data_IF_469050953344
#
_entry.id   IF_469050953344
#
_cell.length_a   1.000
_cell.length_b   1.000
_cell.length_c   1.000
_cell.angle_alpha   90.00
_cell.angle_beta   90.00
_cell.angle_gamma   90.00
#
_symmetry.space_group_name_H-M   'P 1'
#
loop_
_entity.id
_entity.type
_entity.pdbx_description
1 polymer ?
#
# COMPACT_ATOMS: atom_id res chain seq x y z
N UNK A 1 15.72 -79.06 44.85
CA UNK A 1 15.37 -77.71 45.23
C UNK A 1 16.10 -76.82 44.29
N UNK A 2 17.40 -76.98 44.28
CA UNK A 2 18.59 -76.53 43.15
C UNK A 2 18.08 -75.96 42.45
N UNK A 3 17.75 -76.92 41.35
CA UNK A 3 17.34 -77.12 39.80
C UNK A 3 15.78 -75.96 39.96
N UNK A 4 15.27 -76.08 40.79
CA UNK A 4 13.85 -74.91 40.51
C UNK A 4 13.79 -73.98 40.90
N UNK A 5 15.15 -73.46 41.27
CA UNK A 5 15.77 -71.96 41.94
C UNK A 5 16.41 -71.14 41.09
N UNK A 6 16.95 -72.02 40.29
CA UNK A 6 18.06 -71.58 38.92
C UNK A 6 17.24 -71.26 37.89
N UNK A 7 15.98 -71.40 37.59
CA UNK A 7 15.42 -70.86 36.23
C UNK A 7 14.59 -69.85 35.99
N UNK A 8 14.14 -69.23 37.49
CA UNK A 8 13.50 -67.87 37.30
C UNK A 8 14.89 -66.92 38.00
N UNK A 9 15.97 -67.00 38.26
CA UNK A 9 17.26 -66.21 38.50
C UNK A 9 17.80 -66.32 36.77
N UNK A 10 17.58 -67.36 36.07
CA UNK A 10 18.29 -67.37 34.93
C UNK A 10 17.17 -66.65 34.00
N UNK A 11 16.23 -66.33 34.06
CA UNK A 11 14.96 -65.70 34.00
C UNK A 11 15.42 -64.02 33.93
N UNK A 12 15.06 -63.92 35.55
CA UNK A 12 15.53 -62.38 35.69
C UNK A 12 17.06 -61.86 35.18
N UNK A 13 18.08 -62.65 34.84
CA UNK A 13 19.51 -62.53 34.90
C UNK A 13 19.00 -61.97 32.60
N UNK A 14 18.39 -62.87 32.24
CA UNK A 14 18.17 -62.42 30.52
C UNK A 14 17.17 -61.51 30.74
N UNK A 15 16.13 -61.17 31.63
CA UNK A 15 15.12 -59.84 31.46
C UNK A 15 16.53 -58.93 31.82
N UNK A 16 16.76 -58.33 32.95
CA UNK A 16 17.74 -57.76 33.04
C UNK A 16 18.86 -57.46 32.21
N UNK A 17 19.21 -58.21 31.64
CA UNK A 17 20.30 -58.37 30.37
C UNK A 17 19.67 -57.39 29.19
N UNK A 18 18.48 -58.00 28.51
CA UNK A 18 18.18 -57.71 27.71
C UNK A 18 17.00 -56.01 27.84
N UNK A 19 17.32 -55.51 29.27
CA UNK A 19 16.28 -54.14 29.80
C UNK A 19 17.91 -53.18 29.72
N UNK A 20 18.77 -53.77 29.74
CA UNK A 20 20.60 -53.00 29.82
C UNK A 20 20.27 -52.01 28.61
N UNK A 21 19.99 -52.74 27.02
CA UNK A 21 20.36 -52.15 26.23
C UNK A 21 19.31 -51.17 25.78
N UNK A 22 19.57 -50.32 25.11
CA UNK A 22 18.57 -49.18 24.64
C UNK A 22 19.34 -48.62 23.50
N UNK A 23 18.46 -48.15 22.22
CA UNK A 23 19.11 -47.30 21.13
C UNK A 23 18.51 -45.69 20.67
N UNK A 24 19.88 -45.13 20.84
CA UNK A 24 19.90 -43.70 20.82
C UNK A 24 19.58 -43.76 19.29
N UNK A 25 18.39 -42.65 18.72
CA UNK A 25 17.98 -42.06 17.48
C UNK A 25 19.20 -41.26 16.62
N UNK A 26 19.04 -41.28 15.38
CA UNK A 26 20.24 -40.43 14.76
C UNK A 26 19.94 -39.13 14.93
N UNK A 27 18.45 -38.64 15.12
CA UNK A 27 17.93 -37.05 15.87
C UNK A 27 17.93 -37.19 16.89
N UNK A 28 18.44 -37.78 18.19
CA UNK A 28 18.70 -37.49 19.33
C UNK A 28 20.01 -38.07 19.81
N UNK A 29 20.20 -37.16 21.11
CA UNK A 29 20.96 -37.60 21.63
C UNK A 29 20.21 -37.80 23.33
N UNK A 30 21.23 -38.98 24.03
CA UNK A 30 20.72 -38.81 25.20
C UNK A 30 22.45 -38.87 26.51
N UNK A 31 21.50 -38.55 27.74
CA UNK A 31 22.20 -38.40 28.65
C UNK A 31 21.90 -39.68 29.85
N UNK A 32 22.67 -40.09 30.24
CA UNK A 32 22.38 -41.32 31.35
C UNK A 32 22.75 -40.53 32.64
N UNK A 33 21.24 -40.76 33.26
CA UNK A 33 21.95 -40.25 35.28
C UNK A 33 21.51 -41.39 36.14
N UNK A 34 22.13 -41.77 36.86
CA UNK A 34 22.32 -42.25 38.11
C UNK A 34 21.58 -41.56 39.44
N UNK A 35 20.58 -41.88 40.15
CA UNK A 35 19.94 -41.40 41.21
C UNK A 35 20.17 -39.82 40.99
N UNK A 36 19.65 -39.21 39.57
CA UNK A 36 19.56 -37.77 39.32
C UNK A 36 20.87 -37.00 38.89
N UNK A 37 22.16 -37.80 39.40
CA UNK A 37 23.05 -37.61 38.56
C UNK A 37 23.65 -37.98 37.28
N UNK A 38 23.98 -37.01 36.45
CA UNK A 38 24.82 -37.28 34.84
C UNK A 38 25.48 -38.55 35.28
N UNK A 39 25.79 -39.67 34.92
CA UNK A 39 26.89 -40.23 34.91
C UNK A 39 27.49 -40.75 33.51
N UNK A 40 28.67 -40.30 32.56
CA UNK A 40 29.14 -40.59 31.66
C UNK A 40 28.69 -39.46 30.89
N UNK A 41 28.99 -39.80 29.45
CA UNK A 41 29.51 -37.92 28.59
C UNK A 41 27.51 -38.31 28.22
N UNK A 42 27.46 -37.15 26.92
CA UNK A 42 26.12 -37.00 26.35
C UNK A 42 26.57 -38.42 25.55
N UNK A 43 25.55 -39.09 24.65
CA UNK A 43 25.60 -40.87 23.94
C UNK A 43 24.40 -40.37 22.60
N UNK A 44 26.13 -40.38 21.99
CA UNK A 44 25.26 -39.85 20.21
C UNK A 44 24.48 -41.55 19.72
N UNK A 45 23.68 -41.28 18.86
CA UNK A 45 23.23 -42.10 17.95
C UNK A 45 23.91 -43.79 18.04
N UNK A 46 22.99 -44.60 18.39
CA UNK A 46 23.74 -46.20 18.00
C UNK A 46 23.56 -46.86 19.54
N UNK A 47 23.92 -48.23 19.87
CA UNK A 47 23.51 -48.96 20.59
C UNK A 47 24.11 -48.78 21.72
N UNK A 48 23.36 -48.64 23.14
CA UNK A 48 24.13 -48.22 24.59
C UNK A 48 24.22 -49.08 25.59
N UNK A 49 24.97 -49.34 26.29
CA UNK A 49 24.16 -50.14 27.94
C UNK A 49 23.97 -49.30 29.06
N UNK A 50 23.04 -49.61 29.77
CA UNK A 50 23.01 -48.97 30.88
C UNK A 50 22.72 -49.92 32.03
N UNK A 51 22.77 -49.47 33.46
CA UNK A 51 22.18 -50.04 34.39
C UNK A 51 21.17 -50.01 34.53
N UNK A 52 20.13 -51.68 34.67
CA UNK A 52 19.05 -51.61 34.57
C UNK A 52 19.07 -51.13 36.02
N UNK A 53 17.27 -50.41 36.37
CA UNK A 53 16.68 -50.31 37.58
C UNK A 53 17.14 -49.06 38.76
N UNK A 54 18.77 -48.43 38.05
CA UNK A 54 19.55 -48.03 38.65
C UNK A 54 19.82 -46.21 37.63
N UNK A 55 19.81 -46.53 36.43
CA UNK A 55 20.49 -45.89 35.69
C UNK A 55 18.57 -45.30 34.65
N UNK A 56 19.03 -43.83 35.17
CA UNK A 56 17.60 -43.34 33.80
C UNK A 56 18.28 -43.25 32.77
N UNK A 57 17.41 -42.85 31.54
CA UNK A 57 18.00 -42.83 30.19
C UNK A 57 16.77 -41.07 29.69
N UNK A 58 17.87 -40.07 29.33
CA UNK A 58 17.31 -38.68 29.37
C UNK A 58 17.46 -38.96 27.71
N UNK A 59 16.21 -38.37 27.03
CA UNK A 59 16.53 -38.26 25.27
C UNK A 59 16.81 -36.79 24.96
N UNK A 60 16.72 -36.72 24.27
CA UNK A 60 16.72 -34.71 24.10
C UNK A 60 16.96 -34.98 22.17
N UNK A 61 16.21 -34.31 21.67
CA UNK A 61 16.40 -34.02 20.62
C UNK A 61 17.31 -33.20 19.62
N UNK A 62 18.11 -33.74 18.68
CA UNK A 62 19.49 -33.24 18.18
C UNK A 62 19.03 -31.58 17.13
N UNK A 63 17.79 -32.10 16.74
CA UNK A 63 17.26 -31.54 15.69
C UNK A 63 16.93 -30.01 15.83
N UNK A 64 16.77 -29.66 15.23
CA UNK A 64 16.35 -27.34 15.19
C UNK A 64 14.77 -27.92 15.58
N UNK A 65 14.62 -27.31 17.10
CA UNK A 65 12.91 -27.37 17.00
C UNK A 65 12.92 -25.73 17.43
N UNK A 66 11.36 -25.77 17.49
CA UNK A 66 10.47 -24.23 16.99
C UNK A 66 9.85 -24.13 18.14
N UNK A 67 9.93 -22.79 18.88
CA UNK A 67 9.57 -21.87 20.15
C UNK A 67 8.77 -21.07 19.13
N UNK A 68 7.76 -20.82 19.73
CA UNK A 68 6.05 -20.19 19.44
C UNK A 68 5.61 -18.99 20.47
N UNK A 69 6.12 -17.96 20.81
CA UNK A 69 5.47 -17.12 21.89
C UNK A 69 4.22 -16.72 21.96
N UNK A 70 4.29 -16.79 22.78
CA UNK A 70 2.41 -16.49 23.14
C UNK A 70 2.14 -14.72 22.62
N UNK A 71 1.95 -14.14 21.50
CA UNK A 71 1.08 -12.39 21.48
C UNK A 71 1.78 -11.60 22.65
N UNK A 72 2.53 -11.17 22.86
CA UNK A 72 2.49 -9.46 23.61
C UNK A 72 2.02 -8.12 23.56
N UNK A 73 1.43 -8.00 24.16
CA UNK A 73 1.19 -6.23 24.05
C UNK A 73 2.47 -5.43 24.47
N UNK A 74 3.24 -4.45 23.36
CA UNK A 74 3.77 -3.72 23.92
C UNK A 74 4.26 -2.34 23.78
N UNK A 75 4.35 -1.36 24.29
CA UNK A 75 4.39 -0.34 23.91
C UNK A 75 5.67 0.12 23.13
N UNK A 76 5.73 0.93 21.57
CA UNK A 76 6.28 1.21 20.96
C UNK A 76 7.37 2.56 21.23
N UNK A 77 8.53 3.10 20.77
CA UNK A 77 8.79 4.49 21.36
C UNK A 77 7.56 5.67 21.23
N UNK A 78 7.59 5.41 19.97
CA UNK A 78 5.99 6.56 19.86
C UNK A 78 4.88 6.38 20.43
N UNK A 79 4.93 5.56 21.26
CA UNK A 79 3.88 5.34 22.47
C UNK A 79 2.60 4.72 22.37
N UNK A 80 2.70 3.73 20.79
CA UNK A 80 1.75 3.47 20.97
C UNK A 80 1.76 1.38 20.86
N UNK A 81 0.20 1.28 21.67
CA UNK A 81 0.46 -0.29 21.96
C UNK A 81 0.10 -1.29 20.66
N UNK A 82 1.30 -2.21 20.65
CA UNK A 82 1.11 -3.57 19.38
C UNK A 82 0.75 -4.02 19.91
N UNK A 83 0.57 -5.14 19.76
CA UNK A 83 0.32 -6.78 19.81
C UNK A 83 1.31 -7.18 18.64
N UNK A 84 2.65 -8.21 19.51
CA UNK A 84 3.64 -8.62 18.28
C UNK A 84 4.15 -10.05 18.97
N UNK A 85 3.83 -10.86 17.61
CA UNK A 85 3.76 -12.29 17.82
C UNK A 85 4.95 -12.81 17.26
N UNK A 86 6.46 -13.35 18.07
CA UNK A 86 7.19 -13.97 17.85
C UNK A 86 7.12 -15.65 17.41
N UNK A 87 8.36 -15.64 16.65
CA UNK A 87 9.04 -17.13 17.20
C UNK A 87 10.22 -17.05 16.95
N UNK A 88 11.03 -18.43 17.28
CA UNK A 88 12.50 -18.87 16.88
C UNK A 88 12.70 -19.68 16.99
N UNK A 89 13.83 -19.88 16.12
CA UNK A 89 14.31 -21.18 16.38
C UNK A 89 15.44 -21.92 17.01
N UNK A 90 15.61 -22.93 17.41
CA UNK A 90 16.58 -23.30 18.61
C UNK A 90 17.04 -24.58 18.84
N UNK A 91 18.14 -25.74 19.00
CA UNK A 91 18.24 -26.60 19.51
C UNK A 91 19.31 -27.13 20.61
N UNK A 92 19.45 -28.06 21.23
CA UNK A 92 20.00 -28.37 22.26
C UNK A 92 21.61 -28.79 21.54
N UNK A 93 23.08 -27.88 22.05
CA UNK A 93 23.90 -28.03 21.88
C UNK A 93 24.54 -28.84 22.71
N UNK A 94 24.31 -28.33 24.02
CA UNK A 94 24.97 -29.60 25.10
C UNK A 94 23.78 -29.91 26.25
N UNK A 95 23.35 -31.07 26.26
CA UNK A 95 22.68 -32.12 26.81
C UNK A 95 23.18 -32.01 28.21
N UNK A 96 23.90 -31.88 28.78
CA UNK A 96 24.42 -32.01 29.89
C UNK A 96 24.46 -30.88 30.65
N UNK A 97 24.37 -29.61 30.23
CA UNK A 97 24.12 -28.31 30.90
C UNK A 97 23.15 -28.17 30.73
N UNK A 98 22.30 -28.28 29.65
CA UNK A 98 20.87 -28.54 29.30
C UNK A 98 20.22 -29.23 30.50
N UNK A 99 20.49 -30.20 31.10
CA UNK A 99 19.90 -31.09 32.02
C UNK A 99 19.96 -30.50 33.40
N UNK A 100 21.05 -29.45 33.45
CA UNK A 100 21.56 -29.00 34.94
C UNK A 100 20.58 -27.92 35.41
N UNK A 101 20.65 -27.11 33.97
CA UNK A 101 19.84 -25.49 33.94
C UNK A 101 18.42 -25.82 34.11
N UNK A 102 17.84 -26.83 33.33
CA UNK A 102 16.59 -26.98 32.92
C UNK A 102 16.03 -27.86 32.89
N UNK A 103 16.69 -29.30 33.35
CA UNK A 103 15.91 -30.62 33.52
C UNK A 103 15.24 -30.83 32.27
N UNK A 104 14.12 -30.53 31.34
CA UNK A 104 13.44 -31.12 30.45
C UNK A 104 12.99 -29.91 29.43
N UNK A 105 12.73 -29.99 28.19
CA UNK A 105 12.62 -29.26 27.23
C UNK A 105 11.33 -28.63 27.50
N UNK A 106 9.66 -28.54 28.10
CA UNK A 106 9.05 -27.45 29.09
C UNK A 106 9.73 -26.58 29.81
N UNK A 107 11.09 -26.98 30.43
CA UNK A 107 11.46 -26.16 31.31
C UNK A 107 12.46 -25.56 30.12
N UNK A 108 13.00 -25.86 29.24
CA UNK A 108 13.82 -25.04 27.88
C UNK A 108 12.87 -24.17 27.29
N UNK A 109 11.73 -24.38 27.03
CA UNK A 109 10.34 -23.49 26.28
C UNK A 109 10.31 -22.12 27.14
N UNK A 110 10.09 -22.35 28.83
CA UNK A 110 9.84 -21.51 29.97
C UNK A 110 10.99 -20.09 29.82
N UNK A 111 12.36 -21.01 29.82
CA UNK A 111 13.49 -19.83 29.80
C UNK A 111 13.74 -19.37 28.51
N UNK A 112 13.09 -20.10 27.09
CA UNK A 112 13.24 -19.15 25.93
C UNK A 112 12.14 -18.29 25.76
N UNK A 113 10.78 -18.34 27.02
CA UNK A 113 9.70 -17.50 27.09
C UNK A 113 10.56 -16.32 27.44
N UNK A 114 10.99 -16.60 28.91
CA UNK A 114 11.59 -15.22 29.36
C UNK A 114 12.71 -14.22 29.20
N UNK A 115 13.64 -14.96 28.10
CA UNK A 115 14.60 -14.05 27.47
C UNK A 115 14.13 -13.55 25.95
N UNK A 116 13.25 -14.30 25.66
CA UNK A 116 13.02 -13.75 23.98
C UNK A 116 12.20 -12.69 24.22
N UNK A 117 11.12 -12.72 25.06
CA UNK A 117 9.75 -12.16 25.67
C UNK A 117 10.39 -10.83 26.01
N UNK A 118 11.64 -10.96 27.13
CA UNK A 118 12.67 -9.61 27.31
C UNK A 118 13.14 -8.80 26.61
N UNK A 119 14.09 -9.63 25.68
CA UNK A 119 14.99 -8.83 24.77
C UNK A 119 13.78 -8.11 23.62
N UNK A 120 12.61 -8.91 23.12
CA UNK A 120 12.04 -8.31 22.35
C UNK A 120 11.35 -7.08 22.43
N UNK A 121 10.53 -7.40 24.20
CA UNK A 121 10.08 -6.12 24.50
C UNK A 121 11.18 -4.87 25.24
N UNK A 122 12.19 -5.09 25.10
CA UNK A 122 13.31 -3.88 25.26
C UNK A 122 13.73 -3.70 23.71
N UNK A 123 13.49 -4.27 22.48
CA UNK A 123 13.64 -3.60 21.55
C UNK A 123 12.34 -2.81 20.77
N UNK A 124 11.19 -3.20 20.91
CA UNK A 124 10.00 -2.74 20.39
C UNK A 124 9.77 -1.58 21.43
N UNK A 125 10.40 -1.32 22.45
CA UNK A 125 10.20 -0.18 23.34
C UNK A 125 11.11 0.98 23.05
N UNK A 126 12.39 0.63 22.27
CA UNK A 126 13.25 1.30 22.15
C UNK A 126 13.41 2.21 20.96
N UNK A 127 12.12 1.44 20.08
CA UNK A 127 12.46 1.48 18.59
C UNK A 127 10.94 2.39 17.72
N UNK A 128 10.51 2.91 17.26
CA UNK A 128 9.78 3.34 16.55
C UNK A 128 8.95 2.00 15.92
N UNK A 129 7.73 2.21 15.66
CA UNK A 129 6.72 1.02 14.76
C UNK A 129 7.10 1.32 13.58
N UNK A 130 7.38 2.47 12.56
CA UNK A 130 7.96 2.30 11.33
C UNK A 130 9.27 1.21 11.06
N UNK A 131 10.24 1.51 11.98
CA UNK A 131 10.96 0.69 12.12
C UNK A 131 10.89 -0.91 11.82
N UNK A 132 9.61 -1.73 13.45
CA UNK A 132 9.76 -2.95 13.20
C UNK A 132 9.07 -3.21 11.89
N UNK A 133 8.21 -2.39 11.18
CA UNK A 133 7.72 -3.06 9.78
C UNK A 133 8.95 -2.68 8.56
N UNK A 134 9.07 -1.73 8.94
CA UNK A 134 9.90 -1.45 7.30
C UNK A 134 11.41 -2.33 6.88
N UNK A 135 11.35 -2.73 6.06
CA UNK A 135 12.62 -3.12 5.69
C UNK A 135 13.66 -2.18 5.23
N UNK A 136 15.25 -2.75 5.51
CA UNK A 136 16.57 -1.74 5.17
C UNK A 136 16.17 -1.74 4.02
N UNK A 137 15.94 -1.67 2.66
CA UNK A 137 15.86 -1.55 1.45
C UNK A 137 14.40 -0.40 1.21
N UNK A 138 13.67 0.09 2.41
CA UNK A 138 13.05 0.65 2.03
C UNK A 138 13.27 2.23 1.01
N UNK A 139 13.07 2.88 0.04
CA UNK A 139 12.24 4.12 -0.37
C UNK A 139 11.19 4.86 -0.12
N UNK A 140 10.75 5.71 0.18
CA UNK A 140 9.78 6.69 -0.05
C UNK A 140 8.76 6.22 -1.75
N UNK A 141 8.02 6.30 -1.69
CA UNK A 141 7.73 6.89 -3.23
C UNK A 141 7.82 8.81 -3.06
N UNK A 142 8.08 8.93 -4.41
CA UNK A 142 8.56 10.19 -4.72
C UNK A 142 10.07 10.87 -3.72
N UNK A 143 10.56 11.67 -4.74
CA UNK A 143 11.75 12.24 -4.07
C UNK A 143 11.75 13.46 -2.54
N UNK A 144 10.70 13.02 -2.09
CA UNK A 144 10.71 13.37 -0.68
C UNK A 144 10.82 12.83 0.04
N UNK A 145 11.87 13.06 0.97
CA UNK A 145 12.17 12.13 2.37
C UNK A 145 11.33 12.71 3.36
N UNK A 146 10.14 11.62 3.34
CA UNK A 146 9.46 11.47 4.83
C UNK A 146 9.85 11.96 5.72
N UNK A 147 9.18 12.90 6.81
CA UNK A 147 9.71 13.30 7.83
C UNK A 147 8.93 13.07 9.10
N UNK A 148 9.13 11.95 9.88
CA UNK A 148 8.35 11.48 10.84
C UNK A 148 8.85 12.48 11.74
N UNK A 149 7.60 13.19 12.52
CA UNK A 149 7.40 14.52 13.83
C UNK A 149 7.81 13.42 15.07
N UNK A 150 8.54 13.34 15.82
CA UNK A 150 8.76 12.60 17.22
C UNK A 150 8.89 13.24 18.36
N UNK A 151 7.66 14.04 18.92
CA UNK A 151 7.64 14.92 19.95
C UNK A 151 8.39 16.42 19.83
N UNK A 152 7.67 16.93 18.48
CA UNK A 152 8.04 18.08 17.99
C UNK A 152 9.60 18.08 17.09
N UNK A 153 10.42 16.54 17.21
CA UNK A 153 11.38 16.49 16.39
C UNK A 153 11.64 15.98 15.13
N UNK A 154 11.60 16.64 14.03
CA UNK A 154 11.72 15.68 12.79
C UNK A 154 13.03 14.68 12.67
N UNK A 155 12.44 13.50 12.13
CA UNK A 155 13.31 12.22 11.74
C UNK A 155 13.30 12.07 10.54
N UNK A 156 14.38 11.99 9.66
CA UNK A 156 14.66 11.60 8.48
C UNK A 156 14.35 10.03 8.55
N UNK A 157 13.53 9.60 7.40
CA UNK A 157 13.47 7.78 7.36
C UNK A 157 14.23 7.41 6.71
N UNK A 158 15.72 7.74 6.08
CA UNK A 158 16.88 7.18 6.31
C UNK A 158 17.90 6.99 7.35
N UNK A 159 17.66 7.78 8.54
CA UNK A 159 18.19 7.45 9.33
C UNK A 159 17.45 6.59 10.48
N UNK A 160 16.60 5.80 10.26
CA UNK A 160 15.56 4.98 11.04
C UNK A 160 16.36 3.19 11.00
N UNK A 161 16.71 2.75 11.99
CA UNK A 161 16.94 1.33 11.80
C UNK A 161 15.85 0.32 10.97
N UNK A 162 16.76 -0.58 10.20
CA UNK A 162 15.57 -1.36 9.23
C UNK A 162 15.30 -2.50 9.93
N UNK A 163 14.22 -3.20 9.70
CA UNK A 163 13.77 -4.53 10.26
C UNK A 163 14.53 -5.42 10.58
N UNK A 164 15.34 -5.73 9.51
CA UNK A 164 16.42 -6.65 9.66
C UNK A 164 17.68 -6.09 10.36
N UNK A 165 17.94 -5.60 10.68
CA UNK A 165 19.03 -5.22 11.79
C UNK A 165 18.62 -5.22 13.09
N UNK A 166 17.31 -4.72 13.29
CA UNK A 166 16.94 -4.73 14.18
C UNK A 166 16.65 -6.15 15.10
N UNK A 167 16.10 -6.89 13.72
CA UNK A 167 16.02 -8.96 14.24
C UNK A 167 17.44 -9.08 14.74
N UNK A 168 18.24 -8.80 13.93
CA UNK A 168 19.94 -8.89 14.36
C UNK A 168 20.12 -8.79 15.68
N UNK A 169 19.79 -7.46 15.93
CA UNK A 169 20.31 -6.72 17.20
C UNK A 169 19.56 -7.58 18.17
N UNK A 170 18.38 -8.70 18.29
CA UNK A 170 17.55 -9.07 19.07
C UNK A 170 18.08 -10.19 19.28
N UNK A 171 18.50 -10.91 18.60
CA UNK A 171 19.24 -12.63 18.15
C UNK A 171 20.33 -12.18 18.59
N UNK A 172 21.11 -11.30 18.20
CA UNK A 172 22.67 -11.11 19.31
C UNK A 172 22.46 -10.98 20.99
N UNK A 173 21.44 -10.33 21.14
CA UNK A 173 21.59 -10.03 22.91
C UNK A 173 20.72 -11.51 22.95
N UNK A 174 19.57 -11.69 22.58
CA UNK A 174 19.36 -13.11 22.98
C UNK A 174 20.53 -14.62 23.30
N UNK A 175 20.38 -14.37 22.17
CA UNK A 175 22.24 -15.37 22.09
C UNK A 175 23.17 -15.33 23.50
N UNK A 176 23.54 -14.28 24.11
CA UNK A 176 24.71 -13.58 24.76
C UNK A 176 23.70 -14.75 25.91
N UNK A 177 22.91 -14.71 26.61
CA UNK A 177 22.24 -15.65 27.98
C UNK A 177 22.59 -17.11 27.44
N UNK A 178 22.03 -17.32 25.68
CA UNK A 178 21.60 -19.28 25.73
C UNK A 178 22.95 -20.17 26.14
N UNK A 179 23.93 -20.06 26.05
CA UNK A 179 25.33 -20.90 26.33
C UNK A 179 25.12 -21.32 27.94
N UNK A 180 24.24 -20.48 28.83
CA UNK A 180 24.00 -20.81 30.10
C UNK A 180 22.79 -22.03 30.32
N UNK A 181 22.59 -21.89 29.31
CA UNK A 181 21.64 -22.79 29.60
C UNK A 181 21.48 -24.50 28.01
N UNK A 182 23.09 -24.59 27.70
CA UNK A 182 23.41 -25.54 26.68
C UNK A 182 22.54 -25.45 25.87
N UNK A 183 21.80 -24.81 25.31
CA UNK A 183 20.80 -24.11 24.05
C UNK A 183 21.77 -23.08 23.14
N UNK A 184 21.46 -23.26 21.78
CA UNK A 184 21.85 -22.40 20.79
C UNK A 184 20.64 -21.74 20.03
N UNK A 185 20.75 -20.64 20.11
CA UNK A 185 19.08 -20.22 19.57
C UNK A 185 19.57 -19.81 17.88
N UNK A 186 19.44 -20.33 17.31
CA UNK A 186 19.43 -20.24 15.81
C UNK A 186 19.34 -18.54 15.29
N UNK A 187 17.87 -18.17 15.45
CA UNK A 187 16.80 -16.94 14.74
C UNK A 187 16.00 -16.64 15.43
N UNK A 188 15.87 -15.11 15.76
CA UNK A 188 14.06 -14.95 15.93
C UNK A 188 13.87 -14.00 14.56
N UNK A 189 12.06 -14.49 14.95
CA UNK A 189 11.84 -13.70 13.94
C UNK A 189 10.00 -13.12 14.33
N UNK A 190 10.11 -11.88 14.17
CA UNK A 190 8.41 -11.68 14.38
C UNK A 190 7.59 -12.19 13.07
N UNK A 191 6.76 -13.09 13.77
CA UNK A 191 5.65 -13.45 12.80
C UNK A 191 4.44 -12.22 12.29
N UNK A 192 4.25 -11.81 13.44
CA UNK A 192 3.20 -10.64 12.81
C UNK A 192 3.45 -9.72 13.73
N UNK A 193 2.56 -8.56 13.82
CA UNK A 193 2.56 -7.04 14.23
C UNK A 193 1.30 -6.67 13.95
N UNK A 194 0.19 -6.52 15.38
CA UNK A 194 -1.20 -5.64 15.08
C UNK A 194 -1.53 -4.55 15.91
N UNK A 195 -1.95 -3.73 15.48
CA UNK A 195 -2.31 -3.00 16.74
C UNK A 195 -3.79 -3.58 17.32
N UNK A 196 -3.40 -2.99 18.89
CA UNK A 196 -4.71 -2.88 19.35
C UNK A 196 -5.89 -2.32 18.84
N UNK A 197 -6.82 -2.84 19.23
CA UNK A 197 -8.00 -2.84 18.36
C UNK A 197 -8.96 -1.81 18.86
N UNK A 198 -8.60 -1.00 19.86
CA UNK A 198 -8.50 0.27 20.08
C UNK A 198 -8.25 1.37 19.12
N UNK A 199 -6.76 1.15 19.17
CA UNK A 199 -5.90 1.88 18.13
C UNK A 199 -6.53 1.77 16.42
N UNK A 200 -6.26 0.64 16.45
CA UNK A 200 -6.95 0.12 15.04
C UNK A 200 -7.81 0.47 14.55
N UNK A 201 -8.82 0.85 15.19
CA UNK A 201 -10.09 1.36 14.84
C UNK A 201 -10.05 3.44 14.36
N UNK A 202 -8.90 3.74 14.89
CA UNK A 202 -8.68 4.97 14.86
C UNK A 202 -7.53 5.42 13.82
N UNK A 203 -7.05 4.51 13.71
CA UNK A 203 -6.06 4.02 12.51
C UNK A 203 -6.75 4.22 10.85
N UNK A 204 -7.70 3.19 11.21
CA UNK A 204 -8.44 3.37 9.80
C UNK A 204 -9.69 4.12 9.39
N UNK A 205 -9.92 4.64 10.46
CA UNK A 205 -10.85 6.24 10.51
C UNK A 205 -9.88 7.37 9.74
N UNK A 206 -8.73 7.35 10.29
CA UNK A 206 -7.58 8.79 10.19
C UNK A 206 -7.56 8.73 8.41
N UNK A 207 -7.50 6.76 8.16
CA UNK A 207 -6.57 6.27 6.68
C UNK A 207 -7.87 6.92 5.86
N UNK A 208 -9.07 6.45 5.88
CA UNK A 208 -10.10 7.08 5.59
C UNK A 208 -10.79 8.48 5.47
N UNK A 209 -10.53 9.24 6.04
CA UNK A 209 -10.31 10.57 6.02
C UNK A 209 -9.72 11.33 5.24
N UNK A 210 -7.82 10.57 5.32
CA UNK A 210 -6.87 11.17 4.42
C UNK A 210 -7.15 10.70 2.95
N UNK A 211 -7.62 9.71 2.90
CA UNK A 211 -8.05 9.08 1.11
C UNK A 211 -9.44 10.04 0.73
N UNK A 212 -10.21 10.27 1.98
CA UNK A 212 -11.16 11.03 1.29
C UNK A 212 -11.11 12.59 1.29
N UNK A 213 -9.76 13.15 1.99
CA UNK A 213 -9.12 14.49 1.20
C UNK A 213 -8.40 14.53 -0.21
N UNK A 214 -7.48 13.44 -0.31
CA UNK A 214 -6.94 13.74 -1.34
C UNK A 214 -7.67 13.30 -2.60
N UNK A 215 -8.74 12.17 -2.54
CA UNK A 215 -9.43 12.04 -3.92
C UNK A 215 -10.90 13.65 -3.76
N UNK A 216 -11.09 13.89 -2.11
CA UNK A 216 -11.33 15.20 -2.82
C UNK A 216 -10.50 16.47 -3.83
N UNK A 217 -9.10 16.43 -3.26
CA UNK A 217 -8.15 17.57 -4.26
C UNK A 217 -8.54 16.68 -5.25
N UNK A 218 -8.06 15.98 -6.09
CA UNK A 218 -8.35 15.67 -7.55
C UNK A 218 -9.53 15.57 -8.11
N UNK A 219 -10.44 15.56 -7.61
CA UNK A 219 -11.90 15.88 -7.78
C UNK A 219 -12.16 17.43 -8.21
N UNK A 220 -11.09 18.11 -7.28
CA UNK A 220 -11.58 19.70 -6.95
C UNK A 220 -10.68 20.14 -8.35
N UNK A 221 -9.55 19.67 -8.46
CA UNK A 221 -8.57 20.15 -9.54
C UNK A 221 -9.03 19.62 -10.70
N UNK A 222 -9.76 18.24 -11.07
CA UNK A 222 -10.36 18.07 -12.45
C UNK A 222 -11.92 18.84 -12.60
N UNK A 223 -12.47 19.76 -11.63
CA UNK A 223 -13.58 19.97 -11.61
C UNK A 223 -12.89 21.74 -12.53
N UNK A 224 -11.86 22.26 -11.40
CA UNK A 224 -11.26 23.56 -11.84
C UNK A 224 -10.83 23.28 -13.64
N UNK A 225 -9.69 22.27 -13.99
CA UNK A 225 -9.09 22.14 -15.43
C UNK A 225 -10.41 21.62 -16.61
N UNK A 226 -11.41 21.22 -15.74
CA UNK A 226 -12.38 20.68 -16.78
C UNK A 226 -13.34 22.49 -16.96
N UNK A 227 -13.67 23.58 -16.22
CA UNK A 227 -14.39 24.75 -15.77
C UNK A 227 -12.92 25.32 -16.87
N UNK A 228 -11.69 25.45 -17.22
CA UNK A 228 -10.84 26.13 -17.65
C UNK A 228 -11.09 26.08 -19.30
N UNK A 229 -10.89 24.35 -19.13
CA UNK A 229 -11.27 23.73 -21.08
C UNK A 229 -12.15 24.59 -21.11
N UNK A 230 -13.74 24.44 -20.65
CA UNK A 230 -14.75 24.64 -21.29
C UNK A 230 -14.76 26.30 -21.36
N UNK A 231 -14.56 26.83 -21.02
CA UNK A 231 -14.28 28.60 -20.51
C UNK A 231 -13.48 28.93 -21.75
N UNK A 232 -12.10 28.47 -22.34
CA UNK A 232 -11.02 28.52 -23.16
C UNK A 232 -12.16 27.90 -25.05
N UNK A 233 -12.89 26.80 -24.95
CA UNK A 233 -13.67 26.38 -25.45
C UNK A 233 -14.88 27.16 -26.15
N UNK A 234 -15.43 28.21 -25.24
CA UNK A 234 -16.54 29.11 -25.28
C UNK A 234 -15.80 30.29 -25.83
N UNK A 235 -14.80 30.52 -25.40
CA UNK A 235 -14.12 31.82 -26.00
C UNK A 235 -13.88 31.32 -27.54
N UNK A 236 -13.19 30.33 -28.10
CA UNK A 236 -12.90 30.32 -28.82
C UNK A 236 -13.98 29.93 -29.79
N UNK A 237 -14.68 29.35 -29.46
CA UNK A 237 -16.41 29.41 -30.22
C UNK A 237 -16.33 31.02 -30.64
N UNK A 238 -16.96 32.01 -29.78
CA UNK A 238 -17.67 32.90 -29.77
C UNK A 238 -16.71 33.86 -30.80
N UNK A 239 -15.15 33.26 -30.50
CA UNK A 239 -14.41 34.25 -31.58
C UNK A 239 -14.31 33.68 -32.75
N UNK A 240 -14.62 32.58 -32.93
CA UNK A 240 -15.09 32.33 -34.56
C UNK A 240 -16.09 32.50 -35.52
N UNK A 241 -17.56 32.39 -34.32
CA UNK A 241 -18.22 33.04 -34.73
C UNK A 241 -18.02 34.07 -35.09
N UNK A 242 -17.80 34.85 -33.85
CA UNK A 242 -17.90 36.77 -34.87
C UNK A 242 -16.88 36.81 -35.63
N UNK A 243 -15.60 36.26 -36.30
CA UNK A 243 -14.97 36.49 -36.97
C UNK A 243 -15.95 36.34 -38.33
N UNK A 244 -16.57 34.58 -38.39
CA UNK A 244 -17.28 34.13 -39.30
C UNK A 244 -18.69 35.53 -39.67
N UNK A 245 -19.12 36.38 -38.81
CA UNK A 245 -20.42 37.01 -38.73
C UNK A 245 -19.70 38.37 -39.55
N UNK A 246 -18.81 38.63 -39.21
CA UNK A 246 -17.81 39.75 -39.67
C UNK A 246 -17.41 39.73 -41.01
N UNK A 247 -17.09 38.79 -41.41
CA UNK A 247 -16.44 38.38 -42.83
C UNK A 247 -17.72 38.39 -43.96
N UNK A 248 -18.46 37.51 -43.16
CA UNK A 248 -20.64 37.40 -44.11
C UNK A 248 -20.55 38.91 -44.42
N UNK A 249 -20.66 39.88 -42.95
CA UNK A 249 -21.21 41.16 -43.40
C UNK A 249 -20.23 41.91 -44.41
N UNK A 250 -18.96 41.80 -44.44
CA UNK A 250 -18.18 42.52 -45.36
C UNK A 250 -18.08 42.10 -46.59
N UNK A 251 -18.03 40.16 -46.89
CA UNK A 251 -18.72 40.53 -48.51
C UNK A 251 -19.99 40.90 -48.70
N UNK A 252 -21.09 41.05 -48.14
CA UNK A 252 -21.71 41.31 -48.26
C UNK A 252 -22.15 42.50 -48.98
N UNK A 253 -21.79 43.87 -47.79
CA UNK A 253 -21.29 44.88 -47.97
C UNK A 253 -20.47 45.05 -49.29
N UNK A 254 -19.60 44.66 -49.77
CA UNK A 254 -18.60 44.66 -50.76
C UNK A 254 -19.56 44.22 -52.00
N UNK A 255 -20.28 43.30 -52.02
CA UNK A 255 -21.35 42.73 -53.17
C UNK A 255 -22.33 43.63 -53.39
N UNK A 256 -22.54 44.29 -52.44
CA UNK A 256 -23.96 45.06 -52.13
C UNK A 256 -23.13 46.56 -52.56
N UNK A 257 -22.23 46.99 -52.50
CA UNK A 257 -21.78 48.24 -52.98
C UNK A 257 -21.28 47.94 -54.36
N UNK A 258 -20.52 46.89 -55.07
CA UNK A 258 -20.64 46.58 -56.26
C UNK A 258 -21.77 46.39 -57.14
N UNK A 259 -22.59 45.68 -56.66
CA UNK A 259 -23.95 46.06 -57.66
C UNK A 259 -24.70 47.52 -57.94
N UNK A 260 -24.84 48.32 -56.33
CA UNK A 260 -24.91 49.78 -56.61
C UNK A 260 -24.12 50.27 -57.48
N UNK A 261 -22.99 50.20 -57.29
CA UNK A 261 -22.07 50.22 -58.53
C UNK A 261 -22.35 50.68 -60.04
N UNK A 262 -22.27 49.48 -60.00
CA UNK A 262 -23.03 48.74 -61.63
C UNK A 262 -24.31 49.40 -61.99
N UNK A 263 -25.57 49.71 -61.23
CA UNK A 263 -26.54 49.72 -60.93
C UNK A 263 -26.11 51.46 -61.59
N UNK A 264 -25.78 52.40 -60.64
CA UNK A 264 -25.75 53.89 -61.29
C UNK A 264 -24.72 54.11 -61.79
N UNK A 265 -23.39 53.00 -62.36
CA UNK A 265 -23.01 53.27 -63.73
C UNK A 265 -23.86 53.21 -65.02
N UNK A 266 -24.79 52.25 -64.70
CA UNK A 266 -26.18 51.60 -66.06
C UNK A 266 -26.87 53.07 -66.04
N UNK A 267 -27.75 53.43 -64.86
CA UNK A 267 -27.92 54.09 -65.00
C UNK A 267 -27.94 55.96 -65.46
N UNK A 268 -26.67 55.96 -64.87
CA UNK A 268 -25.94 57.49 -65.28
C UNK A 268 -25.85 57.34 -66.91
N UNK A 269 -25.74 56.38 -68.01
CA UNK A 269 -25.75 56.40 -68.96
C UNK A 269 -27.40 57.36 -69.80
N UNK A 270 -28.27 57.03 -69.31
CA UNK A 270 -29.58 57.71 -69.62
C UNK A 270 -30.42 57.83 -68.33
N UNK A 271 -30.72 58.82 -67.79
CA UNK A 271 -30.55 59.41 -66.16
C UNK A 271 -32.70 59.80 -66.62
N UNK A 272 -32.27 60.06 -68.04
CA UNK A 272 -34.13 60.74 -68.23
C UNK A 272 -35.07 59.38 -68.35
N UNK A 273 -34.72 58.35 -69.15
CA UNK A 273 -34.99 57.11 -69.27
C UNK A 273 -35.23 56.34 -67.96
N UNK A 274 -33.75 56.34 -66.89
CA UNK A 274 -34.27 55.72 -65.51
C UNK A 274 -35.27 56.58 -65.06
N UNK A 275 -35.58 57.75 -64.81
CA UNK A 275 -36.16 58.20 -64.15
C UNK A 275 -37.91 58.06 -64.36
N UNK A 276 -37.71 58.04 -65.85
CA UNK A 276 -38.86 57.53 -66.18
C UNK A 276 -39.79 55.72 -66.23
N UNK A 277 -38.50 54.62 -65.81
CA UNK A 277 -38.71 53.55 -65.75
C UNK A 277 -38.89 53.33 -64.35
N UNK A 278 -38.55 54.23 -63.40
CA UNK A 278 -38.01 54.40 -62.13
C UNK A 278 -39.95 54.95 -61.35
N UNK A 279 -40.00 55.61 -62.25
CA UNK A 279 -41.76 56.25 -62.13
C UNK A 279 -42.92 55.44 -62.32
N UNK A 280 -42.12 54.48 -63.38
CA UNK A 280 -43.50 53.09 -63.49
C UNK A 280 -43.28 52.30 -62.92
N UNK A 281 -42.32 52.02 -62.30
CA UNK A 281 -42.42 50.49 -60.87
C UNK A 281 -42.47 51.29 -59.78
N UNK A 282 -42.54 52.52 -59.74
CA UNK A 282 -43.26 52.74 -58.34
C UNK A 282 -44.49 52.75 -58.38
N UNK A 283 -45.46 53.49 -59.28
CA UNK A 283 -46.96 53.63 -59.88
C UNK A 283 -47.24 51.89 -59.63
N UNK A 284 -46.67 51.23 -60.54
CA UNK A 284 -47.09 49.57 -60.16
C UNK A 284 -47.00 49.07 -58.79
N UNK A 285 -45.55 49.51 -58.06
CA UNK A 285 -45.86 48.90 -56.75
C UNK A 285 -46.63 50.05 -55.55
N UNK A 286 -46.94 50.82 -56.10
CA UNK A 286 -47.88 51.83 -54.89
C UNK A 286 -49.28 51.24 -55.62
N UNK A 287 -50.05 51.17 -56.70
CA UNK A 287 -50.88 50.48 -56.90
C UNK A 287 -51.48 49.16 -56.66
N UNK A 288 -51.79 48.92 -55.75
CA UNK A 288 -52.14 47.23 -55.68
C UNK A 288 -53.58 46.72 -56.38
N UNK A 289 -52.96 45.73 -56.45
CA UNK A 289 -54.33 44.95 -57.43
C UNK A 289 -55.80 45.27 -57.24
N UNK A 290 -56.38 45.89 -56.00
CA UNK A 290 -57.38 46.78 -56.14
C UNK A 290 -57.53 48.35 -55.90
N UNK A 291 -56.05 48.95 -55.97
CA UNK A 291 -56.28 50.68 -56.18
C UNK A 291 -56.82 51.10 -57.46
N UNK A 292 -57.51 52.66 -56.93
CA UNK A 292 -57.52 53.20 -57.80
C UNK A 292 -56.53 54.76 -57.57
N UNK A 293 -56.06 54.54 -59.17
CA UNK A 293 -55.35 55.62 -58.52
C UNK A 293 -55.71 56.79 -59.60
N UNK A 294 -55.55 57.79 -58.84
CA UNK A 294 -56.52 59.44 -59.04
C UNK A 294 -54.58 60.22 -59.53
N UNK A 295 -54.75 60.45 -60.48
CA UNK A 295 -53.59 61.08 -61.69
C UNK A 295 -54.17 62.74 -61.73
N UNK A 296 -53.38 63.63 -61.28
CA UNK A 296 -54.12 65.56 -61.82
C UNK A 296 -53.08 65.40 -63.32
N UNK A 297 -53.83 66.21 -63.99
CA UNK A 297 -53.05 66.28 -65.75
C UNK A 297 -52.04 67.13 -65.31
N UNK A 298 -51.73 67.71 -64.18
CA UNK A 298 -50.53 68.09 -63.84
C UNK A 298 -49.14 67.85 -63.48
N UNK A 299 -49.48 66.02 -63.32
CA UNK A 299 -48.22 65.33 -62.25
C UNK A 299 -47.62 64.92 -63.74
N UNK A 300 -46.29 64.73 -62.98
CA UNK A 300 -45.04 64.15 -63.85
C UNK A 300 -45.13 62.85 -64.56
N UNK A 301 -46.54 62.49 -64.36
CA UNK A 301 -46.78 61.07 -65.19
C UNK A 301 -47.59 61.33 -65.96
N UNK A 302 -48.36 62.30 -66.38
CA UNK A 302 -49.35 62.44 -67.35
C UNK A 302 -47.83 63.88 -68.19
N UNK A 303 -47.34 64.56 -67.71
CA UNK A 303 -45.93 65.21 -68.63
C UNK A 303 -45.33 63.86 -69.54
N UNK A 304 -45.21 62.94 -68.87
CA UNK A 304 -44.55 61.72 -69.22
C UNK A 304 -44.60 61.43 -70.63
N UNK A 305 -46.52 60.88 -70.35
CA UNK A 305 -47.31 60.49 -71.31
C UNK A 305 -47.69 61.21 -72.50
N UNK A 306 -47.39 62.63 -72.14
CA UNK A 306 -47.77 63.92 -73.63
C UNK A 306 -46.53 64.21 -74.23
N UNK A 307 -45.08 63.35 -73.59
CA UNK A 307 -44.04 63.77 -74.66
C UNK A 307 -43.09 62.62 -75.03
N UNK A 308 -43.61 61.25 -75.27
CA UNK A 308 -43.70 60.35 -76.59
C UNK A 308 -44.19 60.71 -77.59
N UNK A 309 -43.71 60.50 -78.45
CA UNK A 309 -44.07 60.76 -79.80
C UNK A 309 -44.74 59.09 -80.26
#
# INVERSE_FOLDING_TARGET
>A
VMKKILAPILLLAAFLSLSAFFVVQEGEQALVTQFGRPVGGVRQAGLHVKLPLIQTVHRFEKRILKWDGDPNQIPTKDKRFIWVDTTARWRIVDPLQFYRSVATERGGLSRLDDIIDSVVRDAVSGHLLVELVRGSGYQAPGDSVEVIELEGTPIATDQLVGREELLAGILAKAKTSMPEYGIELIDVQIKRINYVDQVRQRVYERMISERKKVAAQFRSEGEGEKADILGQMEKELKSITSDAYRQSVEIRGKADATAAAIYAAAYNQDRQFYAFLRSLEAYRKSTGENGRLVISTDSDFYRILQQTP
#
